data_IF_048381358619
#
_entry.id   IF_048381358619
#
_cell.length_a   1.000
_cell.length_b   1.000
_cell.length_c   1.000
_cell.angle_alpha   90.00
_cell.angle_beta   90.00
_cell.angle_gamma   90.00
#
_symmetry.space_group_name_H-M   'P 1'
#
loop_
_entity.id
_entity.type
_entity.pdbx_description
1 polymer ?
#
# COMPACT_ATOMS: atom_id res chain seq x y z
N UNK A 1 -10.81 -32.07 3.24
CA UNK A 1 -10.08 -30.49 3.35
C UNK A 1 -11.31 -30.09 4.11
N UNK A 2 -11.45 -28.84 5.33
CA UNK A 2 -12.24 -27.94 5.54
C UNK A 2 -11.51 -26.73 5.00
N UNK A 3 -12.55 -25.70 4.68
CA UNK A 3 -11.80 -24.33 3.93
C UNK A 3 -11.94 -23.68 5.83
N UNK A 4 -11.23 -23.06 5.70
CA UNK A 4 -10.70 -21.86 7.12
C UNK A 4 -9.94 -20.92 6.73
N UNK A 5 -9.36 -20.01 7.37
CA UNK A 5 -9.04 -19.00 7.52
C UNK A 5 -8.30 -18.45 8.51
N UNK A 6 -7.00 -18.11 8.83
CA UNK A 6 -6.34 -17.74 10.36
C UNK A 6 -4.74 -16.63 10.03
N UNK A 7 -4.89 -16.09 10.73
CA UNK A 7 -3.79 -14.72 10.94
C UNK A 7 -2.27 -15.33 11.46
N UNK A 8 -1.19 -14.98 10.72
CA UNK A 8 0.03 -15.44 11.39
C UNK A 8 1.12 -15.32 10.87
N UNK A 9 2.01 -14.56 12.02
CA UNK A 9 3.09 -13.25 12.07
C UNK A 9 4.03 -13.59 11.06
N UNK A 10 3.84 -12.79 10.00
CA UNK A 10 4.41 -12.91 8.52
C UNK A 10 5.72 -12.60 8.56
N UNK A 11 6.44 -12.43 9.83
CA UNK A 11 8.55 -12.14 9.83
C UNK A 11 8.83 -13.64 10.24
N UNK A 12 7.82 -14.39 10.73
CA UNK A 12 8.42 -15.86 11.25
C UNK A 12 7.89 -16.44 9.94
N UNK A 13 6.70 -16.57 9.51
CA UNK A 13 6.46 -17.23 8.56
C UNK A 13 7.40 -17.43 7.43
N UNK A 14 8.16 -15.83 7.35
CA UNK A 14 8.56 -15.64 5.72
C UNK A 14 10.43 -16.56 5.96
N UNK A 15 10.55 -16.56 7.51
CA UNK A 15 12.02 -16.87 8.31
C UNK A 15 12.09 -18.55 7.90
N UNK A 16 10.41 -19.41 8.20
CA UNK A 16 10.66 -20.22 8.00
C UNK A 16 10.40 -21.18 6.67
N UNK A 17 9.63 -20.45 6.00
CA UNK A 17 9.50 -20.52 4.22
C UNK A 17 11.18 -20.65 3.61
N UNK A 18 11.64 -19.54 4.06
CA UNK A 18 12.91 -19.13 3.08
C UNK A 18 14.31 -20.42 3.66
N UNK A 19 13.98 -21.35 4.92
CA UNK A 19 14.69 -22.30 5.22
C UNK A 19 14.16 -23.85 4.68
N UNK A 20 12.87 -23.17 3.99
CA UNK A 20 12.56 -25.21 3.74
C UNK A 20 13.30 -24.94 2.09
N UNK A 21 13.73 -26.71 1.82
CA UNK A 21 14.18 -26.81 0.50
C UNK A 21 13.03 -26.29 -0.28
N UNK A 22 13.92 -26.33 -1.83
CA UNK A 22 13.29 -25.53 -3.10
C UNK A 22 12.27 -26.68 -3.51
N UNK A 23 12.67 -28.37 -3.49
CA UNK A 23 11.79 -28.80 -3.60
C UNK A 23 10.71 -29.74 -3.20
N UNK A 24 10.69 -29.25 -1.67
CA UNK A 24 9.67 -29.80 -0.67
C UNK A 24 8.44 -29.04 -0.83
N UNK A 25 7.09 -30.31 -0.64
CA UNK A 25 5.95 -29.47 -0.35
C UNK A 25 5.69 -29.35 1.04
N UNK A 26 5.10 -28.30 0.78
CA UNK A 26 5.02 -27.47 2.09
C UNK A 26 3.38 -28.25 2.30
N UNK A 27 3.32 -28.81 3.58
CA UNK A 27 2.08 -28.91 4.30
C UNK A 27 1.35 -27.86 5.73
N UNK A 28 0.71 -27.19 6.12
CA UNK A 28 0.12 -25.95 6.41
C UNK A 28 -1.52 -26.26 6.86
N UNK A 29 -1.26 -26.99 8.36
CA UNK A 29 -2.60 -27.43 9.03
C UNK A 29 -2.90 -26.04 10.31
N UNK A 30 -4.08 -25.80 10.32
CA UNK A 30 -4.71 -25.43 11.86
C UNK A 30 -5.33 -26.05 12.68
N UNK A 31 -4.92 -26.05 13.98
CA UNK A 31 -6.30 -26.81 14.70
C UNK A 31 -6.89 -25.74 15.17
N UNK A 32 -8.06 -26.08 16.46
CA UNK A 32 -8.95 -25.41 16.93
C UNK A 32 -8.11 -24.16 17.93
N UNK A 33 -7.05 -24.49 18.55
CA UNK A 33 -6.60 -23.50 18.89
C UNK A 33 -5.88 -22.58 18.99
N UNK A 34 -5.88 -22.27 17.15
CA UNK A 34 -4.95 -21.41 16.03
C UNK A 34 -3.67 -21.76 16.48
N UNK A 35 -3.29 -23.12 16.57
CA UNK A 35 -1.65 -23.23 15.98
C UNK A 35 -2.08 -23.83 14.97
N UNK A 36 -0.67 -22.90 14.25
CA UNK A 36 -0.62 -23.39 12.71
C UNK A 36 0.97 -24.66 12.63
N UNK A 37 0.74 -25.83 12.31
CA UNK A 37 1.90 -26.46 11.63
C UNK A 37 1.76 -26.23 10.47
N UNK A 38 3.78 -26.39 10.14
CA UNK A 38 3.93 -26.22 9.04
C UNK A 38 4.95 -27.63 8.90
N UNK A 39 5.06 -28.64 8.15
CA UNK A 39 5.84 -29.52 7.43
C UNK A 39 5.94 -29.47 6.38
N UNK A 40 7.42 -30.08 6.22
CA UNK A 40 8.19 -29.92 5.19
C UNK A 40 9.11 -31.09 5.27
N UNK A 41 8.85 -32.00 4.67
CA UNK A 41 9.95 -33.21 4.64
C UNK A 41 9.99 -33.82 5.78
N UNK A 42 10.96 -33.79 6.62
CA UNK A 42 11.40 -33.87 8.01
C UNK A 42 11.04 -32.97 9.16
N UNK A 43 11.37 -31.55 8.36
CA UNK A 43 11.02 -30.56 9.31
C UNK A 43 9.71 -30.07 9.65
N UNK A 44 9.21 -29.70 10.91
CA UNK A 44 7.95 -29.62 11.33
C UNK A 44 8.31 -28.37 12.33
N UNK A 45 7.24 -27.17 12.32
CA UNK A 45 7.38 -25.82 12.69
C UNK A 45 6.07 -25.70 13.48
N UNK A 46 6.05 -24.92 14.19
CA UNK A 46 4.50 -24.75 14.99
C UNK A 46 4.70 -22.93 15.24
N UNK A 47 3.58 -22.31 14.74
CA UNK A 47 3.53 -20.84 14.69
C UNK A 47 2.43 -21.15 15.82
N UNK A 48 2.23 -19.67 16.34
CA UNK A 48 0.59 -19.31 17.15
C UNK A 48 -0.02 -18.47 15.93
N UNK A 49 -1.09 -18.65 15.75
CA UNK A 49 -1.70 -17.41 15.03
C UNK A 49 -3.15 -17.53 15.55
N UNK A 50 -3.73 -15.71 15.05
CA UNK A 50 -5.02 -15.18 15.52
C UNK A 50 -5.72 -15.72 14.96
N UNK A 51 -7.33 -15.82 15.21
CA UNK A 51 -8.59 -15.53 14.50
C UNK A 51 -8.49 -14.51 13.37
N UNK A 52 -9.37 -15.02 12.37
CA UNK A 52 -9.46 -14.10 11.33
C UNK A 52 -10.19 -12.77 11.82
N UNK A 53 -10.87 -12.90 12.77
CA UNK A 53 -11.85 -11.66 12.81
C UNK A 53 -11.17 -10.93 13.93
N UNK A 54 -10.08 -11.19 14.54
CA UNK A 54 -9.06 -9.93 15.06
C UNK A 54 -8.05 -9.51 14.10
N UNK A 55 -8.19 -9.81 12.94
CA UNK A 55 -7.80 -8.86 11.66
C UNK A 55 -8.65 -8.16 11.28
N UNK A 56 -7.86 -6.92 11.21
CA UNK A 56 -8.55 -5.03 10.59
C UNK A 56 -9.29 -5.42 9.37
N UNK A 57 -10.55 -5.39 9.17
CA UNK A 57 -11.44 -4.91 8.33
C UNK A 57 -10.60 -3.94 7.49
N UNK A 58 -10.66 -4.43 6.00
CA UNK A 58 -10.04 -3.54 4.66
C UNK A 58 -10.85 -3.00 4.40
N UNK A 59 -11.18 -1.76 4.27
CA UNK A 59 -12.07 -0.90 3.83
C UNK A 59 -12.46 -0.72 2.40
N UNK A 60 -13.08 -0.83 2.05
CA UNK A 60 -13.50 -0.84 0.27
C UNK A 60 -13.17 0.80 -0.30
N UNK A 61 -12.54 1.07 -1.10
CA UNK A 61 -12.75 2.61 -1.97
C UNK A 61 -13.81 2.80 -2.29
N UNK A 62 -14.44 4.06 -1.50
CA UNK A 62 -15.67 4.65 -1.95
C UNK A 62 -15.16 5.18 -3.54
N UNK A 63 -15.93 4.08 -4.34
CA UNK A 63 -16.29 4.56 -5.60
C UNK A 63 -16.99 6.24 -6.07
N UNK A 64 -17.65 6.83 -5.34
CA UNK A 64 -18.34 7.85 -5.32
C UNK A 64 -17.38 9.21 -5.07
N UNK A 65 -16.13 8.80 -4.77
CA UNK A 65 -15.03 9.80 -3.95
C UNK A 65 -13.88 9.40 -4.63
N UNK A 66 -13.41 9.08 -5.68
CA UNK A 66 -12.74 8.21 -6.24
C UNK A 66 -12.56 9.27 -7.67
N UNK A 67 -11.23 8.87 -7.82
CA UNK A 67 -10.67 9.72 -9.44
C UNK A 67 -9.56 8.08 -10.11
N UNK A 68 -9.26 8.54 -11.38
CA UNK A 68 -8.26 7.93 -11.57
C UNK A 68 -6.98 8.33 -12.36
N UNK A 69 -6.21 7.80 -12.47
CA UNK A 69 -4.41 8.52 -12.53
C UNK A 69 -3.35 7.32 -13.23
N UNK A 70 -2.94 7.91 -14.80
CA UNK A 70 -1.97 6.76 -14.90
C UNK A 70 -0.92 6.53 -13.89
N UNK A 71 -0.71 4.95 -14.22
CA UNK A 71 0.27 5.21 -13.32
C UNK A 71 1.59 5.62 -13.41
N UNK A 72 2.30 5.41 -14.60
CA UNK A 72 3.53 6.34 -14.69
C UNK A 72 3.53 7.76 -14.67
N UNK A 73 2.00 8.22 -14.88
CA UNK A 73 2.18 10.06 -14.40
C UNK A 73 2.17 9.87 -12.90
N UNK A 74 1.16 9.56 -12.28
CA UNK A 74 1.40 9.08 -10.70
C UNK A 74 2.74 8.60 -9.97
N UNK A 75 3.54 7.78 -10.40
CA UNK A 75 4.96 7.49 -10.12
C UNK A 75 6.17 8.69 -10.53
N UNK A 76 5.75 9.82 -11.72
CA UNK A 76 6.72 10.57 -11.84
C UNK A 76 6.37 11.90 -10.90
N UNK A 77 5.42 12.04 -10.68
CA UNK A 77 4.70 12.79 -9.77
C UNK A 77 4.97 13.11 -8.47
N UNK A 78 4.75 11.44 -7.91
CA UNK A 78 5.76 11.01 -6.49
C UNK A 78 7.10 11.44 -6.48
N UNK A 79 7.81 10.61 -7.72
CA UNK A 79 9.12 10.50 -7.62
C UNK A 79 9.92 11.98 -7.87
N UNK A 80 9.50 12.77 -8.35
CA UNK A 80 9.41 14.24 -8.49
C UNK A 80 9.72 15.32 -7.54
N UNK A 81 9.17 15.13 -5.99
CA UNK A 81 8.72 15.46 -4.81
C UNK A 81 9.00 15.10 -3.92
N UNK A 82 8.54 13.75 -3.91
CA UNK A 82 8.95 13.03 -2.43
C UNK A 82 10.22 13.40 -1.74
N UNK A 83 11.69 13.53 -2.17
CA UNK A 83 12.54 13.76 -1.96
C UNK A 83 12.78 15.19 -1.01
N UNK A 84 11.89 15.97 -1.16
CA UNK A 84 11.41 17.26 -0.07
C UNK A 84 10.63 17.03 1.06
N UNK A 85 10.13 15.68 1.22
CA UNK A 85 9.41 15.69 2.26
C UNK A 85 10.61 15.55 3.81
N UNK A 86 10.05 15.87 4.74
CA UNK A 86 10.98 15.69 6.22
C UNK A 86 11.09 14.42 6.29
N UNK A 87 11.64 13.94 7.31
CA UNK A 87 11.68 12.72 7.87
C UNK A 87 11.73 13.21 9.61
N UNK A 88 11.99 13.71 10.06
CA UNK A 88 11.96 14.38 11.24
C UNK A 88 10.22 14.14 11.49
N UNK A 89 10.84 13.14 12.88
CA UNK A 89 9.18 13.19 13.71
C UNK A 89 8.13 14.01 14.17
N UNK A 90 8.92 15.07 14.64
CA UNK A 90 8.40 15.97 15.13
C UNK A 90 7.42 17.32 14.38
N UNK A 91 7.39 16.52 12.71
CA UNK A 91 6.32 17.61 12.34
C UNK A 91 5.86 17.08 11.09
N UNK A 92 4.73 15.89 11.99
CA UNK A 92 4.60 15.03 11.23
C UNK A 92 3.56 15.53 9.84
N UNK A 93 3.05 16.20 9.95
CA UNK A 93 2.60 17.11 8.53
C UNK A 93 3.42 17.32 7.31
N UNK A 94 4.46 17.27 7.67
CA UNK A 94 5.78 17.74 6.48
C UNK A 94 6.33 15.99 6.49
N UNK A 95 5.85 15.00 6.77
CA UNK A 95 6.35 13.89 6.44
C UNK A 95 5.29 12.75 5.34
N UNK A 96 4.91 14.28 4.96
CA UNK A 96 4.04 13.39 3.82
C UNK A 96 3.91 14.40 2.26
N UNK A 97 2.99 14.26 1.25
CA UNK A 97 3.35 15.17 0.57
C UNK A 97 1.91 15.80 0.02
N UNK A 98 1.30 16.82 -0.17
CA UNK A 98 0.52 17.28 -0.08
C UNK A 98 -0.50 17.53 -1.48
N UNK A 99 -1.57 17.03 -1.79
CA UNK A 99 -2.17 16.36 -2.97
C UNK A 99 -3.61 17.37 -2.94
N UNK A 100 -3.55 18.53 -4.13
CA UNK A 100 -4.40 19.06 -4.16
C UNK A 100 -4.61 19.16 -5.90
N UNK A 101 -6.05 18.99 -5.89
CA UNK A 101 -6.88 19.24 -6.92
C UNK A 101 -7.66 20.86 -6.56
N UNK A 102 -7.38 21.81 -7.50
CA UNK A 102 -8.42 22.95 -7.84
C UNK A 102 -8.13 23.60 -9.22
N UNK A 103 -8.94 24.15 -9.62
CA UNK A 103 -8.93 25.15 -11.15
C UNK A 103 -8.68 23.51 -12.03
N UNK A 104 -9.02 22.82 -12.00
CA UNK A 104 -8.84 21.90 -13.19
C UNK A 104 -7.04 21.36 -13.07
N UNK A 105 -6.47 21.21 -12.09
CA UNK A 105 -4.53 21.56 -12.19
C UNK A 105 -4.88 20.51 -10.70
N UNK A 106 -4.02 19.25 -10.76
CA UNK A 106 -3.81 18.25 -10.28
C UNK A 106 -2.33 18.73 -9.43
N UNK A 107 -2.05 19.26 -8.39
CA UNK A 107 -0.88 19.27 -7.41
C UNK A 107 -0.43 18.54 -6.82
N UNK A 108 0.81 18.12 -6.64
CA UNK A 108 1.90 17.46 -5.41
C UNK A 108 2.64 18.21 -5.00
N UNK A 109 2.70 18.42 -3.99
CA UNK A 109 3.73 19.23 -3.08
C UNK A 109 4.50 18.37 -1.85
N UNK A 110 5.77 18.75 -1.69
CA UNK A 110 6.53 18.37 -0.94
C UNK A 110 7.62 19.21 0.16
N UNK A 111 7.85 19.39 1.09
CA UNK A 111 8.43 20.74 1.58
C UNK A 111 9.04 20.07 2.80
N UNK A 112 10.21 20.08 3.33
CA UNK A 112 10.74 19.86 4.64
C UNK A 112 11.12 21.45 5.81
N UNK A 113 10.43 22.05 5.04
CA UNK A 113 10.73 23.43 5.39
C UNK A 113 12.23 24.48 4.91
N UNK A 114 12.96 23.78 4.30
CA UNK A 114 14.35 24.40 3.29
C UNK A 114 13.88 24.20 2.28
N UNK A 115 13.48 23.19 1.60
CA UNK A 115 13.33 23.19 0.27
C UNK A 115 11.97 22.75 0.13
N UNK A 116 11.46 22.57 -1.14
CA UNK A 116 10.18 22.43 -1.90
C UNK A 116 10.15 21.87 -3.28
N UNK A 117 9.36 20.89 -3.37
CA UNK A 117 9.26 20.33 -4.88
C UNK A 117 7.77 20.06 -4.97
N UNK A 118 7.59 20.98 -6.30
CA UNK A 118 5.97 20.81 -6.65
C UNK A 118 6.11 20.40 -8.09
N UNK A 119 5.29 19.08 -8.42
CA UNK A 119 4.59 18.93 -9.36
C UNK A 119 3.05 19.20 -10.06
N UNK A 120 3.24 19.48 -11.10
CA UNK A 120 1.65 20.27 -11.51
C UNK A 120 1.86 19.41 -12.81
N UNK A 121 -0.30 18.96 -13.09
CA UNK A 121 -0.73 18.37 -14.68
C UNK A 121 -2.16 18.81 -14.87
N UNK A 122 -2.83 18.87 -15.50
CA UNK A 122 -3.84 19.71 -15.89
C UNK A 122 -4.44 18.09 -16.79
N UNK A 123 -3.91 17.33 -16.70
CA UNK A 123 -4.25 16.10 -17.62
C UNK A 123 -4.93 14.81 -17.16
N UNK A 124 -5.56 15.29 -15.62
CA UNK A 124 -6.39 14.43 -15.60
C UNK A 124 -7.65 15.53 -15.03
N UNK A 125 -8.95 14.94 -14.99
CA UNK A 125 -10.04 15.36 -14.63
C UNK A 125 -10.40 14.90 -13.64
N UNK A 126 -10.82 15.34 -11.77
CA UNK A 126 -11.68 14.96 -11.14
C UNK A 126 -13.06 15.77 -10.57
N UNK A 127 -13.87 15.25 -10.21
CA UNK A 127 -14.99 15.56 -10.30
C UNK A 127 -15.13 16.67 -8.95
N UNK A 128 -14.25 17.21 -8.17
CA UNK A 128 -14.66 17.64 -6.93
C UNK A 128 -12.96 18.29 -6.41
N UNK A 129 -13.21 19.41 -6.10
CA UNK A 129 -12.10 19.84 -5.29
C UNK A 129 -11.69 19.41 -3.90
N UNK A 130 -10.21 19.41 -3.88
CA UNK A 130 -9.83 18.77 -2.69
C UNK A 130 -8.07 19.18 -2.15
N UNK A 131 -7.67 18.78 -1.46
CA UNK A 131 -6.56 19.17 -0.41
C UNK A 131 -6.48 18.36 0.54
N UNK A 132 -5.26 17.28 0.44
CA UNK A 132 -5.12 16.56 1.34
C UNK A 132 -3.45 15.90 1.68
N UNK A 133 -3.34 15.45 2.76
CA UNK A 133 -1.56 15.47 3.29
C UNK A 133 -1.77 13.84 2.92
N UNK A 134 -0.71 13.41 1.88
CA UNK A 134 -0.48 11.76 1.97
C UNK A 134 0.79 11.50 2.44
N UNK A 135 0.86 10.56 3.39
CA UNK A 135 2.10 10.11 3.77
C UNK A 135 3.01 9.59 3.05
N UNK A 136 4.43 10.01 3.46
CA UNK A 136 4.83 9.40 2.27
C UNK A 136 5.36 8.11 2.21
N UNK A 137 5.19 7.27 3.29
CA UNK A 137 5.55 6.19 3.08
C UNK A 137 4.52 5.41 2.58
N UNK A 138 3.51 5.33 2.29
CA UNK A 138 2.72 4.72 1.16
C UNK A 138 2.97 4.99 -0.14
N UNK A 139 3.08 6.51 -0.09
CA UNK A 139 3.76 6.35 -1.42
C UNK A 139 4.51 5.96 -1.96
N UNK A 140 6.19 6.11 -1.24
CA UNK A 140 6.93 5.27 -1.57
C UNK A 140 7.28 3.73 -1.74
N UNK A 141 6.04 3.02 -0.96
CA UNK A 141 5.56 2.08 -1.61
C UNK A 141 4.68 1.37 -2.87
N UNK A 142 3.85 2.61 -3.31
CA UNK A 142 3.15 2.88 -4.28
C UNK A 142 4.15 2.96 -5.28
N UNK A 143 5.23 3.22 -5.43
CA UNK A 143 5.99 3.78 -6.72
C UNK A 143 6.99 2.71 -6.82
N UNK A 144 7.39 2.05 -5.96
CA UNK A 144 7.97 0.28 -5.71
C UNK A 144 7.24 -0.83 -6.61
N UNK A 145 5.88 -0.33 -6.00
CA UNK A 145 5.18 -1.56 -6.72
C UNK A 145 4.64 -1.21 -8.29
N UNK A 146 4.43 0.34 -8.70
CA UNK A 146 4.43 0.36 -10.01
C UNK A 146 5.52 0.01 -10.49
N UNK A 147 6.91 0.45 -10.51
CA UNK A 147 7.95 0.32 -10.69
C UNK A 147 8.49 -0.91 -10.83
N UNK A 148 8.03 -2.17 -9.87
CA UNK A 148 8.99 -3.61 -9.68
C UNK A 148 7.61 -4.49 -10.50
N UNK A 149 6.39 -4.17 -10.69
CA UNK A 149 5.47 -5.19 -11.00
C UNK A 149 5.31 -4.63 -12.77
N UNK A 150 4.62 -5.69 -13.52
CA UNK A 150 5.00 -5.29 -15.18
C UNK A 150 3.82 -4.84 -15.36
N UNK A 151 3.62 -3.20 -14.66
CA UNK A 151 2.57 -2.51 -14.78
C UNK A 151 2.88 -1.25 -15.69
N UNK A 152 2.06 -1.09 -17.02
CA UNK A 152 2.29 -0.12 -17.77
C UNK A 152 1.88 1.45 -17.42
N UNK A 153 2.84 2.01 -18.10
CA UNK A 153 2.51 3.58 -17.55
C UNK A 153 1.38 4.24 -18.08
N UNK A 154 0.63 3.70 -18.64
CA UNK A 154 -0.93 3.70 -19.07
C UNK A 154 -2.30 3.12 -18.11
N UNK A 155 -1.90 1.97 -17.68
CA UNK A 155 -2.62 1.84 -16.39
C UNK A 155 -3.29 2.69 -15.67
N UNK A 156 -4.82 2.50 -14.85
CA UNK A 156 -5.21 3.47 -14.34
C UNK A 156 -5.10 3.10 -12.98
N UNK A 157 -4.81 3.96 -12.04
CA UNK A 157 -4.58 3.66 -10.65
C UNK A 157 -5.94 4.24 -9.95
N UNK A 158 -6.92 3.46 -9.59
CA UNK A 158 -8.03 4.01 -8.98
C UNK A 158 -7.64 4.44 -7.47
N UNK A 159 -8.09 6.18 -7.31
CA UNK A 159 -7.33 6.90 -5.87
C UNK A 159 -9.13 6.66 -5.17
N UNK A 160 -8.91 6.57 -4.23
CA UNK A 160 -10.63 6.49 -3.36
C UNK A 160 -10.11 7.43 -1.98
N UNK A 161 -10.65 8.54 -2.13
CA UNK A 161 -10.41 9.42 -0.95
C UNK A 161 -11.87 8.94 -0.26
N UNK A 162 -11.95 9.28 1.37
CA UNK A 162 -12.71 9.36 2.58
C UNK A 162 -12.18 10.57 3.70
N UNK A 163 -12.72 10.34 4.45
CA UNK A 163 -13.19 11.43 5.46
C UNK A 163 -11.44 11.39 6.80
N UNK A 164 -10.65 10.24 6.14
CA UNK A 164 -9.83 10.09 6.98
C UNK A 164 -8.67 8.95 6.33
N UNK A 165 -8.82 8.56 5.38
CA UNK A 165 -7.65 7.65 4.73
C UNK A 165 -7.96 7.83 3.28
N UNK A 166 -7.02 7.37 1.83
CA UNK A 166 -6.44 7.48 1.00
C UNK A 166 -6.51 5.90 0.61
N UNK A 167 -6.74 5.64 -0.65
CA UNK A 167 -6.81 3.78 -0.96
C UNK A 167 -6.37 4.21 -2.00
N UNK A 168 -5.40 3.21 -2.59
CA UNK A 168 -4.97 3.05 -3.87
C UNK A 168 -5.28 1.63 -4.77
N UNK A 169 -5.93 1.47 -5.69
CA UNK A 169 -6.34 0.19 -6.33
C UNK A 169 -5.82 0.26 -7.37
N UNK A 170 -4.69 -1.30 -8.08
CA UNK A 170 -4.06 -1.25 -9.25
C UNK A 170 -4.13 -2.31 -8.94
N UNK A 171 -4.72 -3.10 -10.33
CA UNK A 171 -4.81 -4.24 -10.73
C UNK A 171 -5.66 -5.08 -9.53
N UNK A 172 -5.03 -6.37 -8.86
CA UNK A 172 -5.40 -6.76 -7.90
C UNK A 172 -5.27 -6.26 -6.31
N UNK A 173 -4.50 -5.41 -6.09
CA UNK A 173 -3.47 -4.53 -5.16
C UNK A 173 -4.35 -3.42 -5.04
N UNK A 174 -4.12 -3.43 -4.07
CA UNK A 174 -4.84 -2.10 -2.92
C UNK A 174 -3.90 -2.09 -1.63
N UNK A 175 -3.59 -0.39 -1.65
CA UNK A 175 -3.01 0.11 -0.68
C UNK A 175 -3.68 1.34 0.20
N UNK A 176 -4.00 0.92 1.15
CA UNK A 176 -4.96 2.04 2.03
C UNK A 176 -3.70 2.63 3.20
N UNK A 177 -4.37 3.71 3.23
CA UNK A 177 -3.35 4.55 4.38
C UNK A 177 -4.60 5.67 4.93
#
# INVERSE_FOLDING_TARGET
>A
KTEGSITIPIKKFMEIVQNLGEESDVNISVDDSNRVAINSGKSKFKLSGAPKNDYPVIPDLDENNSFKMPAGLMASMISGTIFSASTEDDRHFLNGLLWKYEKDKFSVVATDGRRLALAVTDKIKIKKDFKIIVPSKILNELVKFIKSADVEDKEEVLVGLSSNQIGFKLGKTVFIS
#
